data_IF_500367771024
#
_entry.id   IF_500367771024
#
_cell.length_a   1.000
_cell.length_b   1.000
_cell.length_c   1.000
_cell.angle_alpha   90.00
_cell.angle_beta   90.00
_cell.angle_gamma   90.00
#
_symmetry.space_group_name_H-M   'P 1'
#
loop_
_entity.id
_entity.type
_entity.pdbx_description
1 polymer ?
#
# COMPACT_ATOMS: atom_id res chain seq x y z
N UNK A 1 98.70 2.77 67.01
CA UNK A 1 97.06 1.25 67.40
C UNK A 1 95.93 1.84 66.36
N UNK A 2 96.04 1.65 65.18
CA UNK A 2 94.70 2.21 64.41
C UNK A 2 93.78 1.06 64.26
N UNK A 3 92.31 1.79 64.93
CA UNK A 3 91.30 1.21 65.04
C UNK A 3 90.74 1.70 63.41
N UNK A 4 90.13 0.60 62.64
CA UNK A 4 89.32 0.30 61.43
C UNK A 4 88.28 0.34 62.18
N UNK A 5 87.35 1.43 61.85
CA UNK A 5 85.84 1.31 62.01
C UNK A 5 85.22 0.52 60.94
N UNK A 6 84.73 -0.66 60.61
CA UNK A 6 83.54 -0.92 59.84
C UNK A 6 82.63 -0.02 59.73
N UNK A 7 82.37 0.24 58.23
CA UNK A 7 80.87 0.86 58.23
C UNK A 7 80.26 -0.48 57.37
N UNK A 8 79.15 -0.82 58.11
CA UNK A 8 77.98 -1.41 58.08
C UNK A 8 77.24 -0.66 56.78
N UNK A 9 77.45 -1.80 55.88
CA UNK A 9 76.44 -1.55 54.65
C UNK A 9 74.62 -1.65 54.78
N UNK A 10 74.25 -1.13 54.52
CA UNK A 10 72.99 -0.52 54.81
C UNK A 10 71.88 -1.07 53.50
N UNK A 11 71.94 -2.53 53.84
CA UNK A 11 71.00 -3.58 52.59
C UNK A 11 70.03 -2.51 52.06
N UNK A 12 69.54 -2.13 50.72
CA UNK A 12 68.79 -1.66 50.19
C UNK A 12 67.52 -2.98 50.42
N UNK A 13 66.82 -2.46 51.10
CA UNK A 13 65.19 -2.90 51.70
C UNK A 13 64.53 -3.23 49.94
N UNK A 14 64.82 -3.85 48.95
CA UNK A 14 64.13 -3.80 48.05
C UNK A 14 62.66 -4.53 48.13
N UNK A 15 62.30 -5.06 49.25
CA UNK A 15 60.89 -5.76 49.49
C UNK A 15 59.92 -5.10 50.02
N UNK A 16 59.57 -3.75 49.54
CA UNK A 16 58.62 -2.95 49.71
C UNK A 16 57.42 -3.45 48.73
N UNK A 17 56.19 -3.84 49.08
CA UNK A 17 55.28 -4.29 48.39
C UNK A 17 54.31 -2.94 47.41
N UNK A 18 54.38 -2.70 46.46
CA UNK A 18 54.06 -1.63 46.14
C UNK A 18 52.36 -1.23 46.50
N UNK A 19 52.15 -0.22 47.31
CA UNK A 19 50.62 -0.20 47.70
C UNK A 19 49.49 -0.54 46.80
N UNK A 20 48.59 -1.77 46.91
CA UNK A 20 47.89 -2.26 45.78
C UNK A 20 46.64 -1.74 46.01
N UNK A 21 46.48 -0.74 46.74
CA UNK A 21 45.92 0.54 46.34
C UNK A 21 45.33 1.11 44.91
N UNK A 22 46.31 1.19 44.51
CA UNK A 22 46.46 1.88 43.01
C UNK A 22 45.76 1.05 41.72
N UNK A 23 46.10 0.02 42.32
CA UNK A 23 45.65 -0.84 41.02
C UNK A 23 43.54 -0.77 40.98
N UNK A 24 43.03 -0.66 42.64
CA UNK A 24 41.56 -1.05 42.51
C UNK A 24 40.91 0.01 41.58
N UNK A 25 42.18 1.96 42.10
CA UNK A 25 41.49 2.88 41.35
C UNK A 25 41.58 2.68 39.64
N UNK A 26 42.81 2.55 39.21
CA UNK A 26 42.80 2.06 37.90
C UNK A 26 41.68 0.85 37.57
N UNK A 27 40.97 -0.02 37.94
CA UNK A 27 40.15 -0.63 37.69
C UNK A 27 38.68 0.06 37.77
N UNK A 28 38.68 0.66 38.84
CA UNK A 28 37.21 1.12 38.71
C UNK A 28 37.45 2.30 37.73
N UNK A 29 38.20 3.36 37.25
CA UNK A 29 38.59 4.43 35.91
C UNK A 29 38.03 3.75 35.09
N UNK A 30 39.08 2.40 34.70
CA UNK A 30 39.07 1.28 33.08
C UNK A 30 36.89 1.20 33.45
N UNK A 31 36.62 0.50 34.39
CA UNK A 31 35.15 0.11 34.38
C UNK A 31 34.37 1.48 33.75
N UNK A 32 34.68 2.67 34.57
CA UNK A 32 34.00 3.79 34.28
C UNK A 32 34.27 4.48 32.79
N UNK A 33 35.48 3.86 32.33
CA UNK A 33 35.40 4.34 30.76
C UNK A 33 34.60 3.76 30.01
N UNK A 34 34.66 2.56 30.28
CA UNK A 34 33.77 1.43 29.43
C UNK A 34 32.57 1.05 29.01
N UNK A 35 32.54 1.77 30.51
CA UNK A 35 30.55 2.22 31.28
C UNK A 35 30.01 3.32 29.98
N UNK A 36 30.74 3.98 29.95
CA UNK A 36 30.52 5.88 29.42
C UNK A 36 30.84 5.30 27.53
N UNK A 37 31.73 4.69 27.52
CA UNK A 37 32.21 4.11 26.39
C UNK A 37 30.87 3.51 25.42
N UNK A 38 30.28 2.33 26.22
CA UNK A 38 29.12 1.26 26.19
C UNK A 38 28.34 1.80 25.80
N UNK A 39 27.67 3.06 27.03
CA UNK A 39 26.56 4.05 26.94
C UNK A 39 26.54 5.49 25.70
N UNK A 40 27.81 5.33 25.65
CA UNK A 40 27.83 6.20 23.58
C UNK A 40 27.72 5.54 22.91
N UNK A 41 28.00 4.19 22.74
CA UNK A 41 27.97 3.36 21.45
C UNK A 41 26.26 3.00 21.29
N UNK A 42 25.91 2.48 22.46
CA UNK A 42 24.17 2.55 22.91
C UNK A 42 23.33 3.92 22.11
N UNK A 43 23.69 4.99 22.58
CA UNK A 43 23.05 6.14 22.54
C UNK A 43 23.23 6.45 20.75
N UNK A 44 24.06 6.28 20.51
CA UNK A 44 24.63 6.24 18.55
C UNK A 44 23.96 5.20 18.24
N UNK A 45 23.74 3.90 18.36
CA UNK A 45 22.98 3.05 17.92
C UNK A 45 21.40 3.15 17.87
N UNK A 46 20.80 3.56 18.88
CA UNK A 46 19.61 4.21 19.09
C UNK A 46 19.12 5.51 18.32
N UNK A 47 20.15 6.42 18.41
CA UNK A 47 20.10 8.00 17.91
C UNK A 47 20.22 7.75 15.97
N UNK A 48 21.02 6.77 15.80
CA UNK A 48 21.63 6.50 14.34
C UNK A 48 20.31 5.47 13.17
N UNK A 49 19.72 5.02 14.31
CA UNK A 49 18.59 4.21 13.77
C UNK A 49 17.92 5.11 14.09
N UNK A 50 17.02 5.92 14.89
CA UNK A 50 15.97 6.44 14.24
C UNK A 50 16.13 7.61 13.99
N UNK A 51 16.81 8.39 13.83
CA UNK A 51 17.13 9.61 12.70
C UNK A 51 17.01 9.28 10.94
N UNK A 52 17.47 8.45 10.61
CA UNK A 52 16.83 8.64 9.31
C UNK A 52 15.82 7.70 8.78
N UNK A 53 14.99 7.10 9.72
CA UNK A 53 13.83 6.60 9.74
C UNK A 53 13.14 8.09 10.12
N UNK A 54 12.87 8.98 10.86
CA UNK A 54 12.28 10.24 11.17
C UNK A 54 12.32 11.09 9.90
N UNK A 55 13.99 11.11 9.32
CA UNK A 55 14.16 11.83 8.25
C UNK A 55 13.32 11.29 6.75
N UNK A 56 13.38 9.96 6.72
CA UNK A 56 12.26 9.40 5.74
C UNK A 56 11.03 9.63 5.44
N UNK A 57 10.70 9.44 6.90
CA UNK A 57 9.11 9.96 7.29
C UNK A 57 8.42 11.07 6.91
N UNK A 58 9.06 12.18 7.61
CA UNK A 58 9.11 13.62 7.17
C UNK A 58 9.24 13.68 5.77
N UNK A 59 10.44 12.97 5.02
CA UNK A 59 10.58 13.39 3.31
C UNK A 59 9.38 12.76 2.84
N UNK A 60 9.00 11.30 2.91
CA UNK A 60 7.86 10.94 2.38
C UNK A 60 6.60 11.48 2.73
N UNK A 61 6.56 12.10 3.71
CA UNK A 61 5.13 12.97 4.10
C UNK A 61 5.16 14.33 3.04
N UNK A 62 6.35 15.21 2.96
CA UNK A 62 6.91 16.33 2.67
C UNK A 62 6.28 15.95 1.16
N UNK A 63 6.82 15.11 0.78
CA UNK A 63 7.04 14.80 -1.47
C UNK A 63 5.79 14.38 -1.33
N UNK A 64 4.53 13.57 0.22
CA UNK A 64 3.20 13.05 -0.26
C UNK A 64 2.53 13.79 -0.26
N UNK A 65 2.57 15.37 0.54
CA UNK A 65 2.27 16.26 0.64
C UNK A 65 1.99 17.35 -0.63
N UNK A 66 3.06 17.66 -1.30
CA UNK A 66 3.69 18.31 -2.76
C UNK A 66 2.52 17.52 -3.80
N UNK A 67 2.70 16.47 -4.23
CA UNK A 67 2.60 15.45 -4.84
C UNK A 67 0.80 15.36 -4.86
N UNK A 68 0.16 15.33 -3.61
CA UNK A 68 -0.94 15.83 -3.23
C UNK A 68 -1.51 17.06 -3.79
N UNK A 69 -0.88 18.50 -3.69
CA UNK A 69 -0.85 19.13 -4.27
C UNK A 69 -0.84 19.75 -5.69
N UNK A 70 -0.13 19.28 -6.12
CA UNK A 70 0.54 19.00 -8.10
C UNK A 70 -0.41 18.36 -8.32
N UNK A 71 -0.97 17.46 -8.12
CA UNK A 71 -2.06 16.41 -8.45
C UNK A 71 -3.45 17.00 -8.38
N UNK A 72 -3.98 17.74 -7.38
CA UNK A 72 -4.51 18.45 -7.27
C UNK A 72 -5.17 19.71 -8.56
N UNK A 73 -3.74 20.27 -8.55
CA UNK A 73 -3.68 21.24 -9.79
C UNK A 73 -4.05 20.76 -10.85
N UNK A 74 -3.28 19.87 -11.31
CA UNK A 74 -3.37 19.27 -12.44
C UNK A 74 -4.85 18.56 -12.52
N UNK A 75 -5.64 18.03 -11.75
CA UNK A 75 -7.04 17.62 -11.90
C UNK A 75 -7.63 19.27 -12.21
N UNK A 76 -7.38 20.31 -11.33
CA UNK A 76 -8.60 21.47 -11.44
C UNK A 76 -7.92 21.75 -13.04
N UNK A 77 -6.33 22.08 -13.31
CA UNK A 77 -6.40 22.45 -14.57
C UNK A 77 -7.23 21.33 -15.94
N UNK A 78 -7.58 20.10 -15.81
CA UNK A 78 -7.82 18.79 -16.45
C UNK A 78 -9.71 19.47 -16.13
N UNK A 79 -9.84 19.90 -15.09
CA UNK A 79 -11.09 19.99 -15.00
C UNK A 79 -12.12 21.23 -15.76
N UNK A 80 -11.32 22.42 -15.86
CA UNK A 80 -11.11 23.65 -16.31
C UNK A 80 -10.76 23.46 -17.67
N UNK A 81 -9.99 22.42 -18.41
CA UNK A 81 -9.91 21.81 -20.18
C UNK A 81 -11.48 21.35 -20.19
N UNK A 82 -11.76 20.38 -20.09
CA UNK A 82 -12.91 19.56 -20.18
C UNK A 82 -14.31 20.53 -19.71
N UNK A 83 -14.62 21.58 -18.79
CA UNK A 83 -15.26 22.64 -18.78
C UNK A 83 -15.22 23.47 -20.09
N UNK A 84 -13.87 23.65 -20.64
CA UNK A 84 -13.76 24.58 -21.78
C UNK A 84 -14.15 24.19 -23.46
N UNK A 85 -13.29 22.75 -23.50
CA UNK A 85 -13.74 21.96 -24.22
C UNK A 85 -14.58 20.91 -24.31
N UNK A 86 -16.04 21.09 -24.28
CA UNK A 86 -17.19 19.94 -24.13
C UNK A 86 -16.72 19.12 -25.11
N UNK A 87 -16.24 18.11 -24.93
CA UNK A 87 -16.00 16.53 -25.80
C UNK A 87 -17.24 15.98 -26.01
N UNK A 88 -17.95 16.59 -27.22
CA UNK A 88 -19.34 16.25 -27.55
C UNK A 88 -19.70 14.88 -27.56
N UNK A 89 -18.39 14.02 -27.64
CA UNK A 89 -18.90 12.22 -27.66
C UNK A 89 -18.80 11.49 -25.96
N UNK A 90 -17.76 12.52 -25.44
CA UNK A 90 -17.89 12.10 -24.21
C UNK A 90 -18.85 12.75 -22.86
N UNK A 91 -20.10 13.77 -23.45
CA UNK A 91 -20.90 14.26 -22.99
C UNK A 91 -22.12 13.09 -23.93
N UNK A 92 -21.81 12.68 -24.90
CA UNK A 92 -22.92 11.49 -25.36
C UNK A 92 -22.80 10.95 -24.59
N UNK A 93 -21.55 10.06 -24.09
CA UNK A 93 -21.98 8.75 -23.65
C UNK A 93 -21.82 8.83 -21.89
N UNK A 94 -21.78 10.15 -21.12
CA UNK A 94 -22.09 10.34 -19.87
C UNK A 94 -23.04 10.17 -20.04
N UNK A 95 -24.63 10.93 -21.27
CA UNK A 95 -26.13 11.33 -21.22
C UNK A 95 -26.20 9.83 -21.28
N UNK A 96 -25.96 8.96 -22.00
CA UNK A 96 -26.12 7.57 -22.95
C UNK A 96 -26.59 6.40 -21.28
N UNK A 97 -25.02 6.77 -20.78
CA UNK A 97 -24.84 5.94 -19.56
C UNK A 97 -25.98 6.29 -18.63
N UNK A 98 -26.25 7.79 -18.27
CA UNK A 98 -26.96 8.04 -16.97
C UNK A 98 -28.42 7.49 -17.39
N UNK A 99 -28.66 7.80 -18.77
CA UNK A 99 -29.89 7.41 -19.41
C UNK A 99 -30.60 5.96 -19.13
N UNK A 100 -29.09 5.28 -19.61
CA UNK A 100 -29.30 3.41 -19.13
C UNK A 100 -29.78 3.21 -18.15
N UNK A 101 -29.20 3.93 -17.28
CA UNK A 101 -29.14 3.77 -15.71
C UNK A 101 -29.99 3.85 -14.78
N UNK A 102 -30.88 5.37 -15.11
CA UNK A 102 -31.68 6.32 -14.70
C UNK A 102 -33.14 4.64 -14.51
N UNK A 103 -32.93 3.87 -15.97
CA UNK A 103 -34.06 3.16 -16.10
C UNK A 103 -34.42 2.10 -14.57
N UNK A 104 -33.16 1.66 -13.92
CA UNK A 104 -33.32 0.86 -12.77
C UNK A 104 -33.59 1.56 -11.14
N UNK A 105 -33.66 2.62 -11.39
CA UNK A 105 -33.61 3.22 -10.29
C UNK A 105 -32.67 4.00 -8.93
N UNK A 106 -31.41 3.20 -9.84
CA UNK A 106 -30.12 3.58 -8.81
C UNK A 106 -29.59 4.89 -9.69
N UNK A 107 -29.57 5.63 -8.59
CA UNK A 107 -28.43 6.98 -8.53
C UNK A 107 -27.08 6.68 -8.98
N UNK A 108 -27.01 7.34 -9.72
CA UNK A 108 -25.51 7.16 -10.18
C UNK A 108 -24.92 8.70 -10.14
N UNK A 109 -23.61 9.13 -9.02
CA UNK A 109 -23.13 10.15 -9.05
C UNK A 109 -21.54 9.98 -9.83
N UNK A 110 -21.18 11.16 -10.61
CA UNK A 110 -19.43 11.35 -11.54
C UNK A 110 -19.04 12.03 -10.53
N UNK A 111 -17.91 10.91 -9.85
CA UNK A 111 -16.51 11.51 -9.26
C UNK A 111 -15.72 11.06 -9.48
N UNK A 112 -14.74 12.16 -9.77
CA UNK A 112 -13.36 12.66 -10.21
C UNK A 112 -12.18 11.41 -8.55
N UNK A 113 -11.05 11.45 -9.22
CA UNK A 113 -9.77 10.74 -8.60
C UNK A 113 -9.08 11.89 -8.44
N UNK A 114 -8.10 11.56 -6.99
CA UNK A 114 -7.12 12.93 -6.80
C UNK A 114 -6.06 12.18 -6.94
N UNK A 115 -5.66 10.93 -6.32
CA UNK A 115 -4.39 10.15 -6.03
C UNK A 115 -4.85 9.05 -6.46
N UNK A 116 -3.33 7.98 -7.04
CA UNK A 116 -3.81 6.34 -7.25
C UNK A 116 -2.32 5.96 -6.92
N UNK A 117 -1.96 5.00 -6.16
CA UNK A 117 -1.10 4.21 -6.00
C UNK A 117 -1.21 2.96 -6.58
N UNK A 118 -0.48 1.66 -6.30
CA UNK A 118 -0.65 0.60 -6.77
C UNK A 118 -1.24 -0.56 -6.32
N UNK A 119 -2.24 0.20 -4.68
CA UNK A 119 -3.46 -0.70 -4.24
C UNK A 119 -4.76 0.13 -4.24
N UNK A 120 -4.80 0.92 -4.96
CA UNK A 120 -6.08 1.96 -5.03
C UNK A 120 -6.10 3.41 -5.65
N UNK A 121 -7.46 3.94 -5.57
CA UNK A 121 -6.94 5.47 -5.50
C UNK A 121 -7.91 6.03 -4.38
N UNK A 122 -8.20 7.50 -4.73
CA UNK A 122 -8.55 8.06 -4.31
C UNK A 122 -9.53 8.82 -5.04
N UNK A 123 -10.85 9.12 -4.72
CA UNK A 123 -12.11 10.06 -4.47
C UNK A 123 -11.68 11.27 -3.96
N UNK A 124 -12.47 12.80 -5.03
CA UNK A 124 -12.56 13.68 -4.39
C UNK A 124 -13.15 14.08 -3.18
N UNK A 125 -14.14 13.18 -3.21
CA UNK A 125 -15.75 13.41 -2.33
C UNK A 125 -15.60 12.08 -1.56
N UNK A 126 -15.89 12.27 -0.21
CA UNK A 126 -16.25 10.95 0.51
C UNK A 126 -17.03 10.39 0.02
N UNK A 127 -17.46 9.00 -0.18
CA UNK A 127 -18.49 7.96 -0.70
C UNK A 127 -19.08 7.23 0.38
N UNK A 128 -20.01 6.91 0.21
CA UNK A 128 -20.56 5.48 1.27
C UNK A 128 -19.35 4.68 1.27
N UNK A 129 -18.92 4.12 2.34
CA UNK A 129 -18.24 2.62 2.50
C UNK A 129 -19.31 1.33 1.92
N UNK A 130 -18.44 0.46 0.88
CA UNK A 130 -19.12 -0.41 -0.02
C UNK A 130 -19.92 -0.42 -0.94
N UNK A 131 -20.16 1.27 -1.51
CA UNK A 131 -21.05 1.85 -2.75
C UNK A 131 -20.19 0.62 -3.55
N UNK A 132 -20.34 0.51 -5.05
CA UNK A 132 -19.56 -0.05 -6.10
C UNK A 132 -19.61 1.18 -6.88
N UNK A 133 -18.14 1.12 -7.63
CA UNK A 133 -17.56 1.97 -8.40
C UNK A 133 -17.43 1.39 -9.67
N UNK A 134 -17.91 2.32 -10.60
CA UNK A 134 -17.63 1.60 -11.68
C UNK A 134 -16.67 2.90 -12.89
N UNK A 135 -16.32 2.27 -13.58
CA UNK A 135 -16.03 3.61 -14.88
C UNK A 135 -16.88 3.87 -15.93
N UNK A 136 -16.52 4.97 -17.07
CA UNK A 136 -17.25 5.81 -17.47
C UNK A 136 -17.76 4.51 -18.54
N UNK A 137 -17.27 3.54 -18.58
CA UNK A 137 -17.57 2.54 -19.71
C UNK A 137 -18.85 1.62 -18.91
N UNK A 138 -19.21 1.82 -17.77
CA UNK A 138 -20.07 1.17 -16.52
C UNK A 138 -19.66 -0.02 -15.96
N UNK A 139 -18.08 -0.67 -16.23
CA UNK A 139 -17.53 -1.27 -15.88
C UNK A 139 -17.20 -0.95 -14.36
N UNK A 140 -17.51 -2.53 -13.82
CA UNK A 140 -16.96 -2.76 -12.40
C UNK A 140 -15.53 -2.30 -11.67
N UNK A 141 -15.47 -1.01 -11.27
CA UNK A 141 -13.50 -0.84 -11.01
C UNK A 141 -13.22 -1.03 -9.60
N UNK A 142 -14.29 -1.17 -8.58
CA UNK A 142 -14.06 -1.57 -7.54
C UNK A 142 -15.30 -1.10 -6.60
N UNK A 143 -14.54 -1.33 -5.01
CA UNK A 143 -15.36 -0.69 -4.07
C UNK A 143 -14.88 0.35 -3.31
N UNK A 144 -15.77 1.13 -2.88
CA UNK A 144 -15.34 2.16 -2.16
C UNK A 144 -15.41 1.81 -0.89
N UNK A 145 -14.22 2.34 -0.07
CA UNK A 145 -13.96 2.39 1.20
C UNK A 145 -14.23 3.57 2.36
N UNK A 146 -13.51 3.67 3.16
CA UNK A 146 -13.88 4.61 4.15
C UNK A 146 -12.96 6.29 3.91
N UNK A 147 -13.38 7.32 3.56
CA UNK A 147 -12.84 8.56 3.00
C UNK A 147 -12.40 8.50 1.64
N UNK A 148 -13.15 8.00 1.07
CA UNK A 148 -13.01 8.16 -0.38
C UNK A 148 -11.85 7.25 -1.03
N UNK A 149 -11.38 6.44 -0.48
CA UNK A 149 -10.93 5.56 -0.82
C UNK A 149 -11.14 4.11 -1.77
N UNK A 150 -10.62 3.83 -2.44
CA UNK A 150 -11.09 2.74 -3.57
C UNK A 150 -10.40 1.15 -3.38
N UNK A 151 -11.34 0.47 -3.22
CA UNK A 151 -10.38 -0.89 -3.33
C UNK A 151 -10.28 -1.34 -4.68
N UNK A 152 -9.46 -1.42 -5.78
CA UNK A 152 -9.63 -1.77 -7.01
C UNK A 152 -10.38 -3.50 -7.12
N UNK A 153 -11.33 -3.45 -8.21
CA UNK A 153 -12.22 -5.03 -8.38
C UNK A 153 -10.87 -5.93 -8.74
N UNK A 154 -11.23 -7.13 -7.75
CA UNK A 154 -10.34 -8.47 -7.34
C UNK A 154 -8.99 -8.08 -6.25
N UNK A 155 -9.02 -6.84 -5.58
CA UNK A 155 -7.79 -6.49 -4.91
C UNK A 155 -8.32 -6.25 -3.19
N UNK A 156 -7.80 -7.18 -2.32
CA UNK A 156 -8.01 -6.80 -1.21
C UNK A 156 -9.98 -6.66 -0.63
N UNK A 157 -10.11 -5.72 -0.15
CA UNK A 157 -11.60 -5.45 -0.39
C UNK A 157 -12.52 -5.78 -1.64
N UNK A 158 -11.65 -4.82 -2.39
CA UNK A 158 -13.00 -5.44 -3.88
C UNK A 158 -12.42 -6.79 -4.66
N UNK A 159 -12.20 -7.96 -3.71
CA UNK A 159 -12.64 -9.13 -3.99
C UNK A 159 -13.75 -9.53 -3.27
N UNK A 160 -14.87 -9.71 -4.52
CA UNK A 160 -16.06 -9.58 -4.50
C UNK A 160 -16.61 -10.97 -5.52
N UNK A 161 -17.82 -11.25 -4.68
CA UNK A 161 -18.12 -12.56 -5.16
C UNK A 161 -19.05 -12.11 -6.47
N UNK A 162 -18.61 -12.97 -8.11
CA UNK A 162 -19.05 -12.55 -9.06
C UNK A 162 -19.82 -14.02 -10.13
N UNK A 163 -20.33 -13.62 -11.01
CA UNK A 163 -21.07 -14.46 -11.41
C UNK A 163 -21.02 -14.57 -12.74
N UNK A 164 -20.37 -15.82 -13.48
CA UNK A 164 -20.20 -16.45 -15.26
C UNK A 164 -21.39 -17.14 -15.44
N UNK A 165 -22.55 -16.74 -15.95
CA UNK A 165 -23.80 -17.54 -16.38
C UNK A 165 -24.31 -17.62 -15.08
N UNK A 166 -24.49 -18.70 -14.64
CA UNK A 166 -25.19 -19.05 -13.07
C UNK A 166 -24.12 -19.43 -12.45
N UNK A 167 -22.79 -19.52 -12.70
CA UNK A 167 -21.61 -19.81 -12.23
C UNK A 167 -21.57 -19.28 -10.75
N UNK A 168 -20.74 -19.01 -9.94
CA UNK A 168 -20.62 -18.14 -8.49
C UNK A 168 -19.30 -18.68 -8.31
N UNK A 169 -18.17 -17.44 -8.62
CA UNK A 169 -16.68 -17.56 -8.41
C UNK A 169 -16.60 -16.32 -7.58
N UNK A 170 -15.29 -15.74 -7.73
CA UNK A 170 -14.36 -14.66 -6.79
C UNK A 170 -13.75 -14.06 -7.72
N UNK A 171 -14.34 -12.46 -8.13
CA UNK A 171 -13.43 -11.83 -7.98
C UNK A 171 -11.84 -11.71 -7.40
N UNK A 172 -10.86 -11.93 -8.29
CA UNK A 172 -9.29 -11.51 -7.79
C UNK A 172 -8.79 -11.08 -8.89
N UNK A 173 -7.50 -10.68 -8.37
CA UNK A 173 -6.41 -9.65 -8.94
C UNK A 173 -5.53 -10.75 -9.14
N UNK A 174 -4.48 -11.10 -9.96
CA UNK A 174 -3.12 -11.68 -9.75
C UNK A 174 -2.31 -11.01 -10.61
N UNK A 175 -0.97 -10.49 -10.79
CA UNK A 175 -0.18 -9.75 -11.83
C UNK A 175 -0.54 -8.84 -12.65
N UNK A 176 -1.21 -8.22 -11.93
CA UNK A 176 -2.19 -6.95 -12.62
C UNK A 176 -3.42 -7.47 -13.58
N UNK A 177 -3.77 -9.15 -13.58
CA UNK A 177 -4.91 -9.37 -14.87
C UNK A 177 -5.77 -9.47 -13.33
N UNK A 178 -7.20 -9.40 -14.16
CA UNK A 178 -8.69 -9.35 -12.97
C UNK A 178 -8.89 -11.11 -13.47
N UNK A 179 -9.13 -12.15 -12.77
CA UNK A 179 -9.72 -13.43 -12.65
C UNK A 179 -10.97 -13.71 -11.96
N UNK A 180 -11.54 -14.75 -12.73
CA UNK A 180 -12.92 -14.93 -11.54
C UNK A 180 -12.23 -16.78 -10.99
N UNK A 181 -12.13 -16.58 -9.69
CA UNK A 181 -11.68 -18.03 -9.29
C UNK A 181 -12.98 -18.77 -8.53
N UNK A 182 -12.02 -19.71 -7.76
CA UNK A 182 -13.70 -20.26 -7.52
C UNK A 182 -14.62 -20.80 -7.96
N UNK A 183 -14.69 -20.62 -8.97
CA UNK A 183 -15.87 -21.38 -9.97
C UNK A 183 -16.07 -23.13 -9.62
N UNK A 184 -16.83 -23.44 -9.99
CA UNK A 184 -17.38 -24.91 -9.67
C UNK A 184 -17.10 -25.61 -10.90
N UNK A 185 -16.43 -26.61 -10.92
CA UNK A 185 -16.03 -27.96 -11.57
C UNK A 185 -17.08 -27.87 -13.00
N UNK A 186 -18.36 -27.85 -12.61
CA UNK A 186 -19.14 -27.92 -13.70
C UNK A 186 -19.42 -27.03 -14.25
N UNK A 187 -18.62 -25.95 -13.98
CA UNK A 187 -18.66 -24.37 -15.00
C UNK A 187 -18.41 -24.66 -16.59
N UNK A 188 -19.29 -24.62 -17.50
CA UNK A 188 -19.22 -25.01 -19.06
C UNK A 188 -18.94 -22.95 -19.80
N UNK A 189 -18.77 -21.99 -18.73
CA UNK A 189 -18.57 -20.88 -19.96
C UNK A 189 -17.57 -20.98 -20.55
N UNK A 190 -17.51 -19.90 -21.67
CA UNK A 190 -16.91 -20.40 -22.71
C UNK A 190 -16.46 -19.03 -22.83
N UNK A 191 -14.71 -18.33 -23.19
CA UNK A 191 -14.50 -17.80 -23.83
C UNK A 191 -15.24 -16.42 -24.29
N UNK A 192 -15.26 -14.54 -23.98
CA UNK A 192 -16.66 -14.15 -24.10
C UNK A 192 -17.68 -13.99 -23.38
N UNK A 193 -17.90 -14.78 -22.48
CA UNK A 193 -18.97 -15.09 -21.89
C UNK A 193 -19.09 -13.36 -20.41
N UNK A 194 -20.03 -13.42 -20.83
CA UNK A 194 -19.95 -12.05 -19.55
C UNK A 194 -19.76 -12.65 -18.33
N UNK A 195 -18.81 -11.66 -17.03
CA UNK A 195 -18.86 -11.75 -15.61
C UNK A 195 -19.47 -10.41 -14.87
N UNK A 196 -20.22 -10.57 -14.34
CA UNK A 196 -20.85 -9.85 -13.34
C UNK A 196 -21.12 -9.99 -11.86
N UNK A 197 -20.28 -8.75 -11.35
CA UNK A 197 -20.82 -8.41 -9.63
C UNK A 197 -22.10 -9.55 -9.34
N UNK A 198 -21.89 -10.35 -8.38
CA UNK A 198 -23.13 -10.97 -8.18
C UNK A 198 -24.12 -9.71 -7.20
N UNK A 199 -23.42 -8.96 -6.72
CA UNK A 199 -24.40 -7.49 -6.06
C UNK A 199 -24.11 -6.93 -7.23
N UNK A 200 -25.53 -6.53 -7.45
CA UNK A 200 -26.50 -5.21 -8.06
C UNK A 200 -25.79 -5.25 -9.75
N UNK A 201 -25.11 -6.87 -10.28
CA UNK A 201 -25.15 -7.19 -11.59
C UNK A 201 -24.35 -6.14 -12.69
N UNK A 202 -23.55 -6.12 -11.76
CA UNK A 202 -22.19 -4.66 -12.69
C UNK A 202 -21.31 -5.60 -13.24
N UNK A 203 -20.92 -5.37 -14.64
CA UNK A 203 -19.76 -5.97 -15.56
C UNK A 203 -18.84 -5.60 -15.00
N UNK A 204 -18.28 -6.72 -15.02
CA UNK A 204 -16.87 -6.66 -14.43
C UNK A 204 -15.77 -7.05 -15.45
N UNK A 205 -16.14 -7.72 -16.48
CA UNK A 205 -15.77 -8.23 -17.88
C UNK A 205 -16.08 -9.62 -18.68
N UNK A 206 -15.25 -9.59 -19.65
CA UNK A 206 -15.43 -10.82 -20.49
C UNK A 206 -14.39 -11.95 -20.17
N UNK A 207 -14.53 -13.18 -20.42
CA UNK A 207 -13.32 -14.21 -19.96
C UNK A 207 -12.84 -14.13 -21.60
N UNK A 208 -11.69 -13.94 -20.83
CA UNK A 208 -10.71 -14.44 -22.42
C UNK A 208 -10.21 -15.71 -22.66
N UNK A 209 -10.82 -16.36 -21.78
CA UNK A 209 -10.34 -17.99 -22.11
C UNK A 209 -11.55 -18.77 -21.30
N UNK A 210 -11.89 -19.50 -21.68
CA UNK A 210 -12.60 -20.88 -20.92
C UNK A 210 -11.99 -21.05 -19.77
N UNK A 211 -12.78 -21.30 -18.35
CA UNK A 211 -12.33 -21.54 -17.21
C UNK A 211 -11.34 -23.04 -16.99
N UNK A 212 -9.90 -22.73 -16.38
CA UNK A 212 -9.05 -23.73 -16.27
C UNK A 212 -8.79 -24.19 -14.75
N UNK A 213 -8.49 -25.17 -14.41
CA UNK A 213 -8.42 -25.79 -12.90
C UNK A 213 -7.72 -24.70 -12.46
N UNK A 214 -7.76 -24.91 -11.33
CA UNK A 214 -7.09 -23.68 -10.11
C UNK A 214 -5.55 -24.21 -10.16
N UNK A 215 -4.60 -23.49 -9.35
CA UNK A 215 -3.90 -24.55 -9.27
C UNK A 215 -3.93 -25.72 -7.63
N UNK A 216 -5.21 -25.47 -7.24
CA UNK A 216 -5.26 -26.17 -5.63
C UNK A 216 -6.47 -27.73 -6.67
N UNK A 217 -6.53 -27.23 -7.72
CA UNK A 217 -7.40 -28.54 -8.53
C UNK A 217 -9.19 -28.88 -8.01
N UNK A 218 -9.08 -27.92 -6.79
CA UNK A 218 -10.78 -28.38 -6.27
C UNK A 218 -11.56 -27.63 -7.34
N UNK A 219 -11.56 -26.55 -7.50
CA UNK A 219 -12.15 -25.37 -8.44
C UNK A 219 -11.69 -24.68 -9.83
N UNK A 220 -12.42 -24.22 -10.55
CA UNK A 220 -11.87 -23.62 -11.72
C UNK A 220 -11.94 -21.97 -11.87
N UNK A 221 -10.76 -21.44 -12.68
CA UNK A 221 -10.50 -19.93 -12.79
C UNK A 221 -10.61 -19.53 -14.36
N UNK A 222 -10.63 -18.47 -14.84
CA UNK A 222 -10.59 -17.60 -15.87
C UNK A 222 -10.15 -16.34 -15.66
N UNK A 223 -9.24 -15.78 -16.76
CA UNK A 223 -9.21 -14.82 -16.72
C UNK A 223 -9.94 -13.63 -17.27
N UNK A 224 -9.93 -12.36 -17.42
CA UNK A 224 -10.76 -11.42 -17.73
C UNK A 224 -10.34 -10.51 -18.67
N UNK A 225 -10.88 -10.12 -19.70
CA UNK A 225 -10.41 -9.04 -20.45
C UNK A 225 -11.36 -8.17 -20.54
N UNK A 226 -11.42 -6.62 -21.14
CA UNK A 226 -12.21 -6.14 -21.18
C UNK A 226 -12.99 -5.23 -20.13
N UNK A 227 -11.97 -5.13 -19.36
CA UNK A 227 -12.28 -5.46 -17.23
C UNK A 227 -12.28 -3.31 -17.50
N UNK A 228 -12.41 -3.01 -16.22
CA UNK A 228 -12.83 -1.69 -16.12
C UNK A 228 -11.25 -0.83 -16.55
N UNK A 229 -11.41 0.34 -16.83
CA UNK A 229 -10.17 0.91 -17.02
C UNK A 229 -9.62 1.95 -15.97
N UNK A 230 -8.46 1.56 -15.22
CA UNK A 230 -8.15 1.62 -13.95
C UNK A 230 -7.18 3.04 -14.17
N UNK A 231 -6.75 3.45 -15.64
CA UNK A 231 -6.24 4.69 -15.42
C UNK A 231 -7.13 6.03 -15.69
N UNK A 232 -8.22 5.96 -16.00
CA UNK A 232 -9.69 6.79 -15.83
C UNK A 232 -9.38 7.56 -15.08
N UNK A 233 -10.00 8.62 -15.01
CA UNK A 233 -10.08 10.04 -13.75
C UNK A 233 -11.09 10.13 -13.14
N UNK A 234 -12.54 9.39 -13.92
CA UNK A 234 -13.93 10.11 -13.88
C UNK A 234 -14.82 8.41 -13.72
N UNK A 235 -14.89 8.20 -12.38
CA UNK A 235 -15.83 7.35 -12.20
C UNK A 235 -17.33 7.51 -11.61
N UNK A 236 -18.17 6.45 -11.79
CA UNK A 236 -19.72 6.72 -11.11
C UNK A 236 -19.90 5.60 -10.23
N UNK A 237 -20.32 5.74 -9.53
CA UNK A 237 -21.22 5.73 -7.62
C UNK A 237 -22.39 5.42 -7.54
N UNK A 238 -22.84 3.84 -7.84
CA UNK A 238 -24.57 3.59 -7.09
C UNK A 238 -24.57 4.04 -5.48
N UNK A 239 -25.37 4.69 -5.21
CA UNK A 239 -25.85 4.87 -4.15
C UNK A 239 -27.09 4.49 -3.82
#
# INVERSE_FOLDING_TARGET
MRHIRRKERDGLDLARPAPRRRHKTLRQFCALLLGLAGLALLSMAVWGAALPRRLDDALAQHYAAQMSVMQRELFALRRRLAEHEPDAEENAALRNFLQSRQTDGERWEPVWTTARWPGGFLLVQPVQAGAAVLDRSGRFAGIAGEHGTVAPAGSGAGAVPALVGQALGTLTRQNGVLWVTGLPCSCKAAAGELAVTAQGQYWAGQLAAAPQPDPGGLTLRAPLEDTADETDCLYFIGG
#
